data_IF_465857276501
#
_entry.id   IF_465857276501
#
_cell.length_a   1.000
_cell.length_b   1.000
_cell.length_c   1.000
_cell.angle_alpha   90.00
_cell.angle_beta   90.00
_cell.angle_gamma   90.00
#
_symmetry.space_group_name_H-M   'P 1'
#
loop_
_entity.id
_entity.type
_entity.pdbx_description
1 polymer ?
#
# COMPACT_ATOMS: atom_id res chain seq x y z
N UNK A 1 -13.04 13.58 -0.61
CA UNK A 1 -12.69 12.55 0.86
C UNK A 1 -11.79 13.24 2.02
N UNK A 2 -12.46 13.77 2.74
CA UNK A 2 -11.54 14.38 4.02
C UNK A 2 -10.70 13.55 4.50
N UNK A 3 -8.99 14.32 4.15
CA UNK A 3 -7.89 13.68 5.03
C UNK A 3 -8.14 14.28 5.97
N UNK A 4 -8.00 13.35 7.12
CA UNK A 4 -7.50 13.98 8.53
C UNK A 4 -6.04 13.71 8.93
N UNK A 5 -5.26 14.81 9.08
CA UNK A 5 -4.14 14.56 9.57
C UNK A 5 -3.69 13.81 10.74
N UNK A 6 -2.95 12.38 10.81
CA UNK A 6 -3.08 11.76 11.56
C UNK A 6 -1.77 11.97 11.78
N UNK A 7 -0.72 11.98 13.30
CA UNK A 7 0.69 12.10 13.23
C UNK A 7 1.23 11.00 13.10
N UNK A 8 2.08 10.25 12.32
CA UNK A 8 2.87 8.89 12.23
C UNK A 8 3.13 7.99 13.42
N UNK A 9 4.03 8.85 14.63
CA UNK A 9 4.00 8.62 16.35
C UNK A 9 2.74 7.75 16.62
N UNK A 10 1.28 8.42 16.22
CA UNK A 10 0.05 7.73 16.63
C UNK A 10 -0.26 6.43 16.31
N UNK A 11 0.04 6.60 14.53
CA UNK A 11 -0.04 5.26 13.43
C UNK A 11 1.02 4.33 14.46
N UNK A 12 2.24 4.61 14.55
CA UNK A 12 3.26 3.53 15.17
C UNK A 12 2.41 2.51 16.55
N UNK A 13 2.13 3.94 17.54
CA UNK A 13 2.15 3.82 18.60
C UNK A 13 0.69 2.59 18.58
N UNK A 14 -0.54 2.94 17.78
CA UNK A 14 -1.74 2.03 17.34
C UNK A 14 -0.89 0.73 17.34
N UNK A 15 -0.19 0.52 15.96
CA UNK A 15 0.15 -0.75 16.35
C UNK A 15 0.94 -1.63 16.77
N UNK A 16 1.84 -0.76 18.16
CA UNK A 16 2.37 -1.38 18.91
C UNK A 16 1.25 -2.22 19.76
N UNK A 17 0.02 -1.24 20.11
CA UNK A 17 -1.20 -1.84 21.25
C UNK A 17 -1.57 -2.78 20.54
N UNK A 18 -1.93 -2.86 19.05
CA UNK A 18 -2.64 -4.08 18.35
C UNK A 18 -1.83 -5.17 18.21
N UNK A 19 -0.89 -5.67 18.21
CA UNK A 19 0.23 -6.21 18.42
C UNK A 19 0.26 -6.84 19.67
N UNK A 20 0.13 -5.88 20.66
CA UNK A 20 0.16 -6.65 22.08
C UNK A 20 -1.38 -7.62 22.72
N UNK A 21 -2.45 -6.81 21.64
CA UNK A 21 -3.65 -7.28 21.63
C UNK A 21 -3.87 -8.34 21.50
N UNK A 22 -3.25 -8.75 20.00
CA UNK A 22 -3.24 -9.89 19.35
C UNK A 22 -2.36 -11.18 20.05
N UNK A 23 -1.92 -11.33 21.17
CA UNK A 23 -1.20 -11.96 21.63
C UNK A 23 -2.12 -12.55 22.62
N UNK A 24 -3.45 -11.95 23.43
CA UNK A 24 -4.67 -12.77 23.25
C UNK A 24 -5.80 -13.09 23.12
N UNK A 25 -5.83 -12.37 21.58
CA UNK A 25 -6.93 -12.62 21.02
C UNK A 25 -6.81 -12.70 19.36
N UNK A 26 -6.71 -14.20 18.51
CA UNK A 26 -6.66 -14.43 17.18
C UNK A 26 -7.15 -13.30 16.16
N UNK A 27 -6.23 -12.34 15.98
CA UNK A 27 -6.84 -10.93 15.81
C UNK A 27 -6.10 -10.72 14.43
N UNK A 28 -6.50 -10.55 12.90
CA UNK A 28 -5.10 -10.23 11.98
C UNK A 28 -6.00 -8.63 11.85
N UNK A 29 -5.13 -8.02 11.54
CA UNK A 29 -5.18 -6.83 11.67
C UNK A 29 -4.49 -5.81 10.80
N UNK A 30 -4.41 -5.20 9.53
CA UNK A 30 -3.06 -4.75 8.63
C UNK A 30 -2.46 -3.78 9.92
N UNK A 31 -2.81 -2.77 10.97
CA UNK A 31 -2.27 -2.38 11.81
C UNK A 31 -1.63 -2.97 13.01
N UNK A 32 -0.26 -3.43 12.23
CA UNK A 32 0.81 -4.08 13.31
C UNK A 32 1.89 -2.99 13.43
N UNK A 33 2.78 -3.30 14.59
CA UNK A 33 3.35 -2.38 14.66
C UNK A 33 4.94 -2.46 13.28
N UNK A 34 5.12 -3.36 12.67
CA UNK A 34 6.05 -3.71 11.90
C UNK A 34 5.28 -2.93 10.31
N UNK A 35 4.12 -2.97 10.22
CA UNK A 35 3.40 -2.35 8.99
C UNK A 35 3.17 -0.92 9.24
N UNK A 36 3.11 -0.59 10.48
CA UNK A 36 2.65 0.91 10.86
C UNK A 36 4.10 2.18 11.05
N UNK A 37 5.49 1.07 11.03
CA UNK A 37 6.63 1.25 11.19
C UNK A 37 7.28 1.56 9.36
N UNK A 38 6.84 0.82 8.72
CA UNK A 38 6.94 0.88 7.18
C UNK A 38 6.17 1.71 6.68
N UNK A 39 4.80 2.11 7.02
CA UNK A 39 3.96 2.91 6.02
C UNK A 39 4.31 4.50 6.36
N UNK A 40 4.90 4.90 7.54
CA UNK A 40 5.80 6.07 8.37
C UNK A 40 6.94 6.38 7.83
N UNK A 41 7.86 5.39 7.99
CA UNK A 41 9.15 5.11 7.31
C UNK A 41 10.01 4.49 6.45
N UNK A 42 9.19 4.48 5.28
CA UNK A 42 9.68 4.39 3.99
C UNK A 42 9.99 4.88 3.27
N UNK A 43 11.76 4.89 3.32
CA UNK A 43 12.59 5.49 2.47
C UNK A 43 12.02 5.75 1.09
N UNK A 44 12.18 6.79 0.21
CA UNK A 44 11.90 7.19 -0.77
C UNK A 44 12.95 5.71 -1.92
N UNK A 45 12.20 5.04 -2.58
CA UNK A 45 13.06 4.07 -3.53
C UNK A 45 14.18 4.63 -4.28
N UNK A 46 15.60 3.98 -4.58
CA UNK A 46 16.31 4.75 -5.83
C UNK A 46 16.14 4.09 -6.79
N UNK A 47 15.55 4.98 -7.72
CA UNK A 47 15.06 4.36 -9.13
C UNK A 47 16.42 4.58 -10.16
N UNK A 48 17.63 4.85 -9.48
CA UNK A 48 18.57 6.04 -10.69
C UNK A 48 19.32 5.25 -11.42
N UNK A 49 19.32 3.29 -10.70
CA UNK A 49 20.39 1.94 -11.84
C UNK A 49 19.21 2.14 -12.74
N UNK A 50 17.54 1.82 -12.84
CA UNK A 50 16.84 1.88 -13.66
C UNK A 50 16.91 2.95 -15.00
N UNK A 51 16.90 3.72 -14.79
CA UNK A 51 17.20 4.90 -15.20
C UNK A 51 17.87 5.23 -16.10
N UNK A 52 19.32 4.91 -15.38
CA UNK A 52 20.75 5.11 -16.13
C UNK A 52 21.28 3.98 -16.98
N UNK A 53 21.20 2.75 -16.46
CA UNK A 53 21.57 1.72 -16.47
C UNK A 53 20.77 0.64 -17.54
N UNK A 54 19.12 0.97 -17.79
CA UNK A 54 18.42 0.23 -18.46
C UNK A 54 17.60 1.14 -19.49
N UNK A 55 18.15 2.53 -19.37
CA UNK A 55 16.97 3.31 -20.08
C UNK A 55 15.76 3.22 -19.78
N UNK A 56 15.16 3.09 -18.49
CA UNK A 56 13.39 3.18 -18.23
C UNK A 56 12.98 4.12 -17.52
N UNK A 57 11.70 4.67 -18.48
CA UNK A 57 11.58 6.33 -17.82
C UNK A 57 10.14 5.70 -17.51
N UNK A 58 9.98 5.90 -15.76
CA UNK A 58 8.76 6.08 -15.11
C UNK A 58 7.39 6.63 -15.23
N UNK A 59 6.29 6.25 -15.75
CA UNK A 59 4.90 7.17 -15.61
C UNK A 59 4.91 7.80 -14.62
N UNK A 60 4.42 9.18 -14.36
CA UNK A 60 3.87 9.56 -12.95
C UNK A 60 3.04 8.98 -12.20
N UNK A 61 3.54 8.38 -10.68
CA UNK A 61 3.01 7.22 -10.20
C UNK A 61 1.38 7.85 -9.90
N UNK A 62 1.19 9.59 -10.07
CA UNK A 62 -0.49 9.81 -9.95
C UNK A 62 -1.19 9.47 -10.60
N UNK A 63 -0.52 9.06 -11.56
CA UNK A 63 -1.75 8.45 -12.77
C UNK A 63 -2.08 7.18 -12.48
N UNK A 64 -1.35 6.31 -12.27
CA UNK A 64 -1.51 5.07 -11.67
C UNK A 64 -2.20 4.91 -10.87
N UNK A 65 -2.12 5.58 -9.70
CA UNK A 65 -2.75 5.10 -8.40
C UNK A 65 -4.11 5.90 -8.71
N UNK A 66 -4.72 6.84 -9.74
CA UNK A 66 -5.66 7.46 -10.53
C UNK A 66 -6.40 6.77 -11.14
N UNK A 67 -5.81 5.67 -11.96
CA UNK A 67 -6.30 4.32 -12.79
C UNK A 67 -7.03 3.47 -11.68
N UNK A 68 -5.83 3.16 -10.62
CA UNK A 68 -5.77 2.22 -9.94
C UNK A 68 -7.55 2.14 -8.73
N UNK A 69 -7.51 3.60 -8.57
CA UNK A 69 -9.24 3.97 -7.89
C UNK A 69 -10.18 4.29 -8.99
N UNK A 70 -9.95 4.31 -10.04
CA UNK A 70 -11.02 4.16 -11.07
C UNK A 70 -11.64 2.58 -11.34
N UNK A 71 -10.10 1.83 -11.16
CA UNK A 71 -10.76 0.43 -11.67
C UNK A 71 -11.24 -0.22 -10.69
N UNK A 72 -10.74 0.17 -9.53
CA UNK A 72 -11.43 -0.39 -7.85
C UNK A 72 -12.89 0.42 -7.90
N UNK A 73 -13.12 1.52 -8.11
CA UNK A 73 -14.35 1.94 -7.99
C UNK A 73 -15.23 1.26 -9.31
N UNK A 74 -14.76 0.61 -10.66
CA UNK A 74 -16.23 0.54 -11.47
C UNK A 74 -15.94 -1.42 -11.01
N UNK A 75 -14.53 -1.89 -10.73
CA UNK A 75 -14.65 -3.19 -10.12
C UNK A 75 -15.07 -3.73 -9.07
N UNK A 76 -16.13 -2.74 -8.72
CA UNK A 76 -17.42 -3.55 -7.59
C UNK A 76 -18.32 -4.07 -8.07
N UNK A 77 -17.91 -3.93 -9.69
CA UNK A 77 -19.23 -5.11 -10.70
C UNK A 77 -17.82 -5.77 -11.14
N UNK A 78 -17.53 -7.02 -11.14
CA UNK A 78 -16.75 -7.90 -11.29
C UNK A 78 -15.25 -7.76 -12.35
N UNK A 79 -14.17 -7.91 -12.38
CA UNK A 79 -13.56 -7.41 -13.39
C UNK A 79 -13.04 -8.47 -14.66
N UNK A 80 -13.81 -8.73 -15.53
CA UNK A 80 -14.03 -10.01 -16.74
C UNK A 80 -12.45 -10.26 -17.09
N UNK A 81 -11.37 -9.36 -16.44
CA UNK A 81 -10.03 -9.67 -16.99
C UNK A 81 -8.87 -10.39 -15.47
N UNK A 82 -9.54 -10.65 -14.68
CA UNK A 82 -9.23 -11.21 -13.96
C UNK A 82 -8.46 -12.99 -14.05
N UNK A 83 -9.34 -13.69 -14.80
CA UNK A 83 -8.73 -15.12 -15.46
C UNK A 83 -8.16 -14.23 -17.03
N UNK A 84 -7.80 -13.32 -17.22
CA UNK A 84 -7.37 -13.71 -18.27
C UNK A 84 -5.58 -12.99 -17.97
N UNK A 85 -5.19 -12.90 -16.95
CA UNK A 85 -3.58 -12.38 -16.61
C UNK A 85 -2.38 -13.56 -16.25
N UNK A 86 -1.78 -13.37 -17.31
CA UNK A 86 -0.88 -14.45 -16.86
C UNK A 86 -0.39 -14.97 -15.55
N UNK A 87 -0.76 -14.25 -14.47
CA UNK A 87 0.44 -14.72 -13.60
C UNK A 87 -0.98 -14.57 -12.31
N UNK A 88 -2.45 -14.97 -12.01
CA UNK A 88 -3.36 -15.66 -11.98
C UNK A 88 -3.65 -16.93 -11.42
N UNK A 89 -2.83 -17.64 -10.51
CA UNK A 89 -3.37 -18.49 -9.90
C UNK A 89 -3.61 -18.09 -8.59
#
# INVERSE_FOLDING_TARGET
MLAVPVPDSLLRAAGTVMDQIGRYVPWETPMTEAGMQYYTQMPASDDTPSERELGITYRDPRETLADTVVSLRAGRTTSKLWGLWPFSE
#
